data_IF_400769932209
#
_entry.id   IF_400769932209
#
_cell.length_a   1.000
_cell.length_b   1.000
_cell.length_c   1.000
_cell.angle_alpha   90.00
_cell.angle_beta   90.00
_cell.angle_gamma   90.00
#
_symmetry.space_group_name_H-M   'P 1'
#
loop_
_entity.id
_entity.type
_entity.pdbx_description
1 polymer ?
#
# COMPACT_ATOMS: atom_id res chain seq x y z
N UNK A 1 46.21 21.27 -19.65
CA UNK A 1 45.48 20.41 -20.34
C UNK A 1 44.75 19.11 -19.50
N UNK A 2 43.60 19.71 -19.92
CA UNK A 2 42.04 19.15 -19.29
C UNK A 2 42.22 17.88 -20.50
N UNK A 3 42.04 16.63 -19.39
CA UNK A 3 42.31 15.07 -19.99
C UNK A 3 40.39 14.92 -19.34
N UNK A 4 39.27 15.16 -20.95
CA UNK A 4 37.95 14.81 -20.95
C UNK A 4 38.15 13.30 -21.01
N UNK A 5 37.86 12.35 -19.89
CA UNK A 5 37.50 10.98 -19.66
C UNK A 5 36.35 10.62 -19.89
N UNK A 6 35.57 10.02 -20.94
CA UNK A 6 34.38 9.86 -21.58
C UNK A 6 34.06 8.42 -20.26
N UNK A 7 32.91 8.38 -19.71
CA UNK A 7 32.18 7.53 -18.94
C UNK A 7 31.08 7.37 -19.99
N UNK A 8 30.75 6.17 -20.47
CA UNK A 8 29.60 5.49 -21.09
C UNK A 8 28.67 5.51 -20.00
N UNK A 9 27.94 6.50 -20.02
CA UNK A 9 26.42 6.31 -19.82
C UNK A 9 25.36 4.87 -18.59
N UNK A 10 25.74 5.24 -17.40
CA UNK A 10 24.97 4.03 -16.03
C UNK A 10 23.72 4.61 -16.35
N UNK A 11 22.57 5.00 -17.60
CA UNK A 11 21.44 4.68 -18.55
C UNK A 11 21.41 3.55 -19.09
N UNK A 12 22.80 2.87 -19.56
CA UNK A 12 22.60 1.54 -20.25
C UNK A 12 22.59 0.50 -19.66
N UNK A 13 22.91 0.38 -18.17
CA UNK A 13 22.62 -0.96 -16.94
C UNK A 13 21.20 -1.31 -16.99
N UNK A 14 20.13 -0.32 -17.49
CA UNK A 14 18.53 -1.01 -17.44
C UNK A 14 18.46 -1.46 -18.94
N UNK A 15 19.39 -1.89 -19.74
CA UNK A 15 19.04 -2.19 -21.14
C UNK A 15 19.83 -3.57 -20.92
N UNK A 16 19.75 -4.24 -20.04
CA UNK A 16 20.61 -5.36 -20.80
C UNK A 16 20.03 -6.91 -20.23
N UNK A 17 18.92 -6.68 -19.87
CA UNK A 17 18.41 -7.54 -18.66
C UNK A 17 16.86 -8.04 -19.91
N UNK A 18 16.74 -7.67 -20.88
CA UNK A 18 15.27 -7.90 -21.68
C UNK A 18 15.64 -9.00 -22.98
N UNK A 19 16.61 -9.70 -22.82
CA UNK A 19 16.75 -10.57 -23.24
C UNK A 19 16.99 -12.13 -23.24
N UNK A 20 16.04 -12.85 -22.29
CA UNK A 20 15.06 -13.92 -22.36
C UNK A 20 14.22 -14.37 -21.51
N UNK A 21 13.33 -14.29 -22.27
CA UNK A 21 12.04 -14.96 -22.31
C UNK A 21 11.02 -15.08 -23.52
N UNK A 22 10.60 -15.76 -24.33
CA UNK A 22 10.28 -16.04 -25.72
C UNK A 22 9.43 -17.05 -25.56
N UNK A 23 8.09 -16.68 -25.17
CA UNK A 23 6.65 -17.74 -25.28
C UNK A 23 5.68 -17.05 -25.98
N UNK A 24 4.71 -17.70 -26.91
CA UNK A 24 4.05 -16.70 -27.96
C UNK A 24 2.90 -16.39 -27.37
N UNK A 25 2.06 -15.32 -27.66
CA UNK A 25 0.98 -15.64 -28.31
C UNK A 25 0.37 -14.08 -29.34
N UNK A 26 0.46 -14.15 -30.44
CA UNK A 26 -0.35 -13.47 -31.71
C UNK A 26 -1.69 -13.12 -31.92
N UNK A 27 -1.93 -11.63 -32.12
CA UNK A 27 -3.14 -11.71 -32.45
C UNK A 27 -3.48 -10.57 -34.27
N UNK A 28 -3.68 -11.47 -35.26
CA UNK A 28 -3.61 -11.12 -36.49
C UNK A 28 -4.28 -9.12 -36.60
N UNK A 29 -3.64 -8.75 -37.67
CA UNK A 29 -4.31 -7.30 -38.36
C UNK A 29 -5.84 -7.58 -38.50
N UNK A 30 -5.99 -6.19 -38.81
CA UNK A 30 -7.35 -5.71 -39.78
C UNK A 30 -7.13 -4.42 -39.32
N UNK A 31 -6.87 -3.70 -40.62
CA UNK A 31 -7.12 -2.18 -40.60
C UNK A 31 -8.24 -1.64 -41.24
N UNK A 32 -7.82 0.30 -40.39
CA UNK A 32 -8.67 0.78 -40.48
C UNK A 32 -9.67 1.05 -41.52
N UNK A 33 -10.72 1.83 -41.69
CA UNK A 33 -11.58 3.02 -42.34
C UNK A 33 -12.52 3.91 -41.52
N UNK A 34 -12.12 5.24 -41.66
CA UNK A 34 -12.78 6.29 -41.06
C UNK A 34 -13.95 6.77 -41.80
N UNK A 35 -15.16 6.94 -41.03
CA UNK A 35 -16.40 7.87 -41.93
C UNK A 35 -16.61 8.83 -40.53
N UNK A 36 -16.83 10.26 -40.99
CA UNK A 36 -17.07 11.62 -40.52
C UNK A 36 -18.50 11.43 -40.94
N UNK A 37 -19.36 11.81 -40.44
CA UNK A 37 -21.04 12.66 -40.71
C UNK A 37 -21.05 14.05 -40.08
N UNK A 38 -20.92 14.87 -40.58
CA UNK A 38 -21.48 16.11 -39.76
C UNK A 38 -22.89 16.18 -40.53
N UNK A 39 -24.13 17.17 -39.27
CA UNK A 39 -25.20 17.99 -40.04
C UNK A 39 -25.31 18.32 -38.68
N UNK A 40 -25.44 19.45 -38.15
CA UNK A 40 -25.91 20.96 -38.74
C UNK A 40 -27.94 20.92 -38.10
N UNK A 41 -27.94 22.25 -37.58
CA UNK A 41 -29.17 22.69 -36.87
C UNK A 41 -30.19 23.30 -38.23
N UNK A 42 -31.02 23.50 -38.01
CA UNK A 42 -31.63 24.30 -39.04
C UNK A 42 -33.03 25.21 -37.80
N UNK A 43 -32.62 26.61 -37.44
CA UNK A 43 -34.15 27.26 -37.14
C UNK A 43 -35.09 27.21 -38.31
N UNK A 44 -36.04 27.44 -37.60
CA UNK A 44 -37.46 28.40 -38.66
C UNK A 44 -38.67 28.79 -37.15
N UNK A 45 -38.39 30.18 -37.04
CA UNK A 45 -39.73 30.48 -36.76
C UNK A 45 -40.84 31.10 -37.57
N UNK A 46 -42.37 30.67 -36.53
CA UNK A 46 -42.60 32.02 -37.03
C UNK A 46 -44.46 31.91 -36.00
N UNK A 47 -44.28 32.97 -35.75
CA UNK A 47 -45.93 33.58 -34.52
C UNK A 47 -47.13 33.36 -35.44
N UNK A 48 -48.02 33.27 -34.62
CA UNK A 48 -49.44 33.83 -35.06
C UNK A 48 -50.38 33.88 -33.87
N UNK A 49 -50.99 34.81 -33.70
CA UNK A 49 -51.50 34.92 -32.13
C UNK A 49 -53.54 34.95 -32.27
N UNK A 50 -53.58 34.95 -30.96
CA UNK A 50 -55.20 35.47 -30.79
C UNK A 50 -55.83 34.89 -30.21
N UNK A 51 -56.13 34.87 -28.51
CA UNK A 51 -57.27 35.46 -27.77
C UNK A 51 -58.42 34.50 -27.67
N UNK A 52 -58.66 34.08 -26.32
CA UNK A 52 -59.57 33.78 -26.00
C UNK A 52 -59.90 33.72 -24.22
N UNK A 53 -60.93 34.54 -23.45
CA UNK A 53 -60.89 34.61 -21.97
C UNK A 53 -61.50 33.16 -21.49
N UNK A 54 -61.48 32.74 -20.18
CA UNK A 54 -60.92 33.19 -19.17
C UNK A 54 -61.29 31.76 -18.01
N UNK A 55 -60.43 31.20 -17.09
CA UNK A 55 -60.81 31.25 -15.89
C UNK A 55 -59.81 30.93 -14.60
N UNK A 56 -60.24 32.25 -13.45
CA UNK A 56 -58.83 32.18 -12.48
C UNK A 56 -59.20 31.07 -11.51
N UNK A 57 -58.61 29.90 -11.45
CA UNK A 57 -58.23 29.24 -10.27
C UNK A 57 -57.09 29.36 -9.39
N UNK A 58 -57.74 30.29 -8.72
CA UNK A 58 -56.17 30.56 -7.35
C UNK A 58 -56.33 28.96 -6.68
N UNK A 59 -55.09 28.12 -6.78
CA UNK A 59 -54.58 27.01 -6.27
C UNK A 59 -53.27 27.48 -5.58
N UNK A 60 -53.40 27.65 -3.79
CA UNK A 60 -52.74 28.33 -2.38
C UNK A 60 -51.58 26.86 -3.02
N UNK A 61 -50.09 27.88 -2.77
CA UNK A 61 -48.93 27.30 -2.63
C UNK A 61 -49.18 26.30 -1.43
N UNK A 62 -48.61 25.25 -1.64
CA UNK A 62 -48.52 24.16 -0.66
C UNK A 62 -46.56 23.32 -0.64
N UNK A 63 -46.14 23.61 -0.67
CA UNK A 63 -44.50 22.79 -0.17
C UNK A 63 -44.79 21.80 -0.66
N UNK A 64 -43.02 22.39 -1.49
CA UNK A 64 -42.44 21.35 -2.30
C UNK A 64 -42.39 19.80 -1.46
N UNK A 65 -42.88 19.18 -1.68
CA UNK A 65 -42.52 17.37 -1.50
C UNK A 65 -41.16 17.09 -1.65
N UNK A 66 -40.05 17.85 -0.77
CA UNK A 66 -38.78 16.93 -1.37
C UNK A 66 -39.42 15.69 -0.80
N UNK A 67 -39.01 14.40 -1.88
CA UNK A 67 -39.44 12.93 -1.49
C UNK A 67 -37.64 12.79 -0.46
N UNK A 68 -37.67 13.14 0.42
CA UNK A 68 -36.85 12.16 1.23
C UNK A 68 -36.50 10.65 1.50
N UNK A 69 -36.11 9.95 0.74
CA UNK A 69 -36.01 8.71 1.26
C UNK A 69 -35.84 8.39 2.85
N UNK A 70 -36.45 8.40 3.09
CA UNK A 70 -36.45 8.02 5.06
C UNK A 70 -35.67 6.96 4.76
N UNK A 71 -34.01 7.17 5.69
CA UNK A 71 -33.36 6.04 5.94
C UNK A 71 -34.30 5.21 7.41
N UNK A 72 -34.83 4.26 7.53
CA UNK A 72 -35.45 3.74 8.56
C UNK A 72 -34.17 3.98 9.94
N UNK A 73 -34.13 4.73 10.79
CA UNK A 73 -32.98 4.49 11.67
C UNK A 73 -33.30 3.56 12.74
N UNK A 74 -32.65 2.45 12.38
CA UNK A 74 -32.98 1.01 13.26
C UNK A 74 -32.51 1.65 14.59
N UNK A 75 -33.06 1.75 15.54
CA UNK A 75 -33.13 2.47 16.67
C UNK A 75 -32.54 1.20 17.37
N UNK A 76 -31.16 1.29 17.64
CA UNK A 76 -30.58 -0.01 18.65
C UNK A 76 -30.73 0.37 19.75
N UNK A 77 -31.19 -0.54 20.62
CA UNK A 77 -31.14 -0.30 22.18
C UNK A 77 -29.57 -0.53 22.82
N UNK A 78 -29.40 0.40 23.84
CA UNK A 78 -27.96 0.42 24.31
C UNK A 78 -28.51 -0.55 25.83
N UNK A 79 -27.14 -0.80 26.52
CA UNK A 79 -27.45 -1.36 28.01
C UNK A 79 -26.16 -1.13 28.44
N UNK A 80 -26.17 -1.06 29.97
CA UNK A 80 -25.15 -1.12 30.79
C UNK A 80 -25.01 -2.20 31.75
N UNK A 81 -23.93 -2.65 31.50
CA UNK A 81 -23.58 -4.03 32.63
C UNK A 81 -21.91 -4.38 33.16
N UNK A 82 -22.14 -4.53 34.56
CA UNK A 82 -21.09 -4.42 35.26
C UNK A 82 -20.60 -5.89 35.36
N UNK A 83 -19.74 -6.54 35.02
CA UNK A 83 -19.11 -7.75 34.99
C UNK A 83 -17.88 -7.84 35.60
N UNK A 84 -17.09 -9.29 36.42
CA UNK A 84 -16.36 -9.70 36.79
C UNK A 84 -15.05 -10.59 36.31
N UNK A 85 -13.95 -10.47 36.68
CA UNK A 85 -13.48 -11.46 36.04
C UNK A 85 -13.73 -12.75 36.75
N UNK A 86 -13.56 -13.84 35.67
CA UNK A 86 -13.56 -14.19 34.62
C UNK A 86 -14.61 -13.84 33.58
N UNK A 87 -14.50 -12.81 33.16
CA UNK A 87 -15.82 -12.06 32.61
C UNK A 87 -16.28 -13.30 31.65
N UNK A 88 -16.00 -14.14 30.50
CA UNK A 88 -16.11 -15.41 29.68
C UNK A 88 -16.82 -14.56 28.35
N UNK A 89 -15.99 -13.20 28.10
CA UNK A 89 -16.65 -12.38 26.41
C UNK A 89 -15.11 -12.69 25.69
N UNK A 90 -15.44 -13.11 24.83
CA UNK A 90 -14.42 -12.99 23.64
C UNK A 90 -14.85 -12.28 22.58
N UNK A 91 -14.06 -11.10 22.27
CA UNK A 91 -14.59 -10.05 20.98
C UNK A 91 -13.93 -10.20 19.80
N UNK A 92 -14.22 -9.72 18.60
CA UNK A 92 -13.68 -9.45 17.80
C UNK A 92 -13.77 -7.82 16.77
N UNK A 93 -13.11 -7.90 15.93
CA UNK A 93 -13.41 -6.45 15.68
C UNK A 93 -13.71 -6.34 14.11
N UNK A 94 -14.44 -5.39 14.28
CA UNK A 94 -15.79 -4.97 13.10
C UNK A 94 -14.55 -4.44 11.75
N UNK A 95 -15.29 -4.20 11.01
CA UNK A 95 -15.03 -3.58 9.51
C UNK A 95 -14.73 -2.08 9.85
N UNK A 96 -15.52 -1.29 10.23
CA UNK A 96 -15.82 -0.12 11.05
C UNK A 96 -14.75 0.15 12.09
N UNK A 97 -14.13 -0.81 12.47
CA UNK A 97 -13.10 -0.99 13.60
C UNK A 97 -13.31 -0.66 15.06
N UNK A 98 -14.81 -1.19 15.22
CA UNK A 98 -15.13 -1.11 16.49
C UNK A 98 -15.46 -2.43 16.59
N UNK A 99 -15.80 -2.90 17.87
CA UNK A 99 -15.57 -4.15 18.97
C UNK A 99 -16.76 -4.48 19.06
N UNK A 100 -17.14 -5.42 18.79
CA UNK A 100 -18.77 -7.18 18.74
C UNK A 100 -17.59 -7.90 19.56
N UNK A 101 -19.04 -8.49 20.06
CA UNK A 101 -19.10 -9.97 20.77
C UNK A 101 -18.92 -11.04 19.99
N UNK A 102 -18.00 -11.98 19.89
CA UNK A 102 -17.71 -13.16 18.73
C UNK A 102 -18.00 -14.26 19.57
N UNK A 103 -17.93 -14.18 21.01
CA UNK A 103 -18.58 -15.35 21.84
C UNK A 103 -18.52 -15.37 23.36
N UNK A 104 -19.41 -15.85 23.86
CA UNK A 104 -19.73 -16.04 25.18
C UNK A 104 -19.16 -17.12 26.00
N UNK A 105 -18.46 -17.64 26.58
CA UNK A 105 -18.04 -18.72 27.51
C UNK A 105 -19.53 -18.94 28.59
N UNK A 106 -19.65 -20.11 28.10
CA UNK A 106 -20.62 -21.03 29.21
C UNK A 106 -20.14 -21.01 30.74
N UNK A 107 -20.59 -20.33 31.82
CA UNK A 107 -20.51 -20.64 33.47
C UNK A 107 -19.83 -19.26 33.32
N UNK A 108 -19.11 -18.39 32.80
CA UNK A 108 -18.18 -17.19 32.74
C UNK A 108 -19.67 -15.91 33.27
N UNK A 109 -18.83 -15.09 34.08
CA UNK A 109 -19.59 -13.82 34.31
C UNK A 109 -20.66 -13.02 33.56
N UNK A 110 -20.31 -13.25 32.50
CA UNK A 110 -21.18 -12.47 31.19
C UNK A 110 -22.16 -13.89 30.77
N UNK A 111 -22.22 -14.58 30.95
CA UNK A 111 -22.99 -15.79 30.73
C UNK A 111 -24.03 -15.90 31.46
N UNK A 112 -23.32 -15.88 32.62
CA UNK A 112 -24.39 -15.79 34.47
C UNK A 112 -25.42 -14.35 34.24
N UNK A 113 -25.07 -13.46 33.54
CA UNK A 113 -26.01 -12.10 33.47
C UNK A 113 -26.55 -12.11 32.61
N UNK A 114 -26.45 -13.47 31.73
CA UNK A 114 -28.04 -13.63 30.45
C UNK A 114 -28.16 -12.16 29.11
N UNK A 115 -27.30 -10.86 29.84
CA UNK A 115 -27.38 -9.55 29.20
C UNK A 115 -26.79 -9.82 27.63
N UNK A 116 -25.60 -10.71 27.85
CA UNK A 116 -24.80 -10.29 26.44
C UNK A 116 -25.59 -11.52 25.31
N UNK A 117 -25.49 -10.64 23.79
CA UNK A 117 -25.87 -11.95 22.79
C UNK A 117 -24.50 -11.67 21.84
N UNK A 118 -24.36 -12.51 21.17
CA UNK A 118 -23.22 -12.69 19.86
C UNK A 118 -24.06 -11.66 19.09
N UNK A 119 -22.38 -10.88 19.12
CA UNK A 119 -22.70 -9.71 17.46
C UNK A 119 -22.92 -8.16 18.72
N UNK A 120 -23.48 -8.26 19.49
CA UNK A 120 -23.16 -7.12 20.67
C UNK A 120 -22.02 -6.04 20.52
N UNK A 121 -22.26 -4.42 19.89
CA UNK A 121 -21.29 -3.50 19.81
C UNK A 121 -20.77 -3.05 21.31
N UNK A 122 -20.01 -2.79 21.56
CA UNK A 122 -19.28 -1.56 22.60
C UNK A 122 -19.09 -1.02 22.44
N UNK A 123 -20.06 0.23 23.05
CA UNK A 123 -19.86 1.63 22.53
C UNK A 123 -18.84 2.50 23.71
N UNK A 124 -18.75 2.04 24.96
CA UNK A 124 -17.89 2.86 25.97
C UNK A 124 -17.66 1.59 27.00
N UNK A 125 -16.24 1.24 27.60
CA UNK A 125 -15.87 0.86 28.50
C UNK A 125 -15.14 1.84 30.08
N UNK A 126 -15.59 1.03 31.00
CA UNK A 126 -14.06 1.78 32.56
C UNK A 126 -13.22 2.46 32.13
N UNK A 127 -12.40 3.10 32.73
CA UNK A 127 -10.92 3.18 32.05
C UNK A 127 -10.37 2.44 33.07
N UNK A 128 -8.79 1.85 32.71
CA UNK A 128 -7.74 0.95 33.49
C UNK A 128 -8.26 1.07 35.11
N UNK A 129 -7.97 2.32 35.58
CA UNK A 129 -8.45 2.74 37.19
C UNK A 129 -9.80 3.89 37.23
N UNK A 130 -10.80 3.16 38.17
CA UNK A 130 -11.72 3.86 38.25
C UNK A 130 -13.01 3.62 37.85
N UNK A 131 -14.42 4.10 38.11
CA UNK A 131 -15.56 3.60 37.51
C UNK A 131 -15.91 4.61 36.45
N UNK A 132 -15.37 5.33 36.26
CA UNK A 132 -15.73 6.67 34.85
C UNK A 132 -15.44 5.73 33.69
N UNK A 133 -16.45 5.57 32.62
CA UNK A 133 -16.92 5.21 31.42
C UNK A 133 -16.33 6.36 30.43
N UNK A 134 -15.97 5.55 29.22
CA UNK A 134 -15.28 6.63 28.64
C UNK A 134 -15.65 5.56 27.13
N UNK A 135 -15.99 7.01 25.87
CA UNK A 135 -16.29 6.00 24.62
C UNK A 135 -15.11 5.64 24.45
N UNK A 136 -15.30 4.44 23.69
CA UNK A 136 -14.43 3.21 23.62
C UNK A 136 -14.70 1.95 23.00
N UNK A 137 -15.50 2.76 21.46
CA UNK A 137 -15.92 1.69 20.87
C UNK A 137 -14.76 0.84 19.84
N UNK A 138 -13.62 1.35 19.92
CA UNK A 138 -12.74 1.05 18.92
C UNK A 138 -12.09 -0.41 19.61
N UNK A 139 -12.00 -1.30 18.91
CA UNK A 139 -10.97 -2.38 19.09
C UNK A 139 -10.10 -2.57 19.91
N UNK A 140 -8.56 -1.94 19.64
CA UNK A 140 -7.39 -1.70 20.27
C UNK A 140 -7.62 -1.24 21.82
N UNK A 141 -8.51 -0.22 21.54
CA UNK A 141 -8.90 0.68 23.23
C UNK A 141 -9.54 0.09 23.76
N UNK A 142 -10.52 -0.71 23.50
CA UNK A 142 -11.58 -1.52 24.01
C UNK A 142 -10.82 -2.71 24.74
N UNK A 143 -9.76 -3.39 24.30
CA UNK A 143 -8.75 -4.76 24.41
C UNK A 143 -8.02 -4.36 25.41
N UNK A 144 -7.58 -3.04 25.02
CA UNK A 144 -5.89 -2.37 26.31
C UNK A 144 -6.66 -2.32 27.60
N UNK A 145 -7.77 -1.27 27.93
CA UNK A 145 -8.71 -1.43 28.92
C UNK A 145 -9.29 -2.68 29.74
N UNK A 146 -10.06 -3.51 28.94
CA UNK A 146 -9.92 -5.24 29.19
C UNK A 146 -9.33 -5.64 29.56
N UNK A 147 -7.77 -5.85 29.34
CA UNK A 147 -6.68 -6.50 29.54
C UNK A 147 -6.16 -5.91 30.84
N UNK A 148 -5.76 -4.52 31.10
CA UNK A 148 -4.90 -3.63 31.86
C UNK A 148 -5.93 -3.61 33.30
N UNK A 149 -7.55 -4.12 32.70
CA UNK A 149 -9.01 -3.46 34.38
C UNK A 149 -8.21 -4.76 35.35
N UNK A 150 -8.21 -3.65 36.52
CA UNK A 150 -8.02 -4.37 38.11
C UNK A 150 -9.69 -3.63 38.66
N UNK A 151 -10.52 -5.12 38.60
CA UNK A 151 -11.83 -4.64 39.63
C UNK A 151 -13.22 -5.06 38.52
N UNK A 152 -14.10 -4.69 38.60
CA UNK A 152 -15.14 -4.78 37.93
C UNK A 152 -15.17 -4.09 36.36
N UNK A 153 -15.75 -4.72 35.37
CA UNK A 153 -15.38 -3.96 34.32
C UNK A 153 -16.93 -3.71 34.16
N UNK A 154 -17.02 -2.22 33.85
CA UNK A 154 -18.14 -1.97 33.52
C UNK A 154 -18.59 -1.48 31.88
N UNK A 155 -19.41 -1.66 31.37
CA UNK A 155 -19.43 -1.71 29.47
C UNK A 155 -20.70 -0.89 29.08
N UNK A 156 -20.88 0.15 28.32
CA UNK A 156 -22.06 0.77 27.29
C UNK A 156 -22.23 -0.28 26.29
N UNK A 157 -23.14 -1.16 26.09
CA UNK A 157 -23.03 -1.79 24.85
C UNK A 157 -24.82 -0.83 24.26
N UNK A 158 -24.33 -2.10 22.87
CA UNK A 158 -25.71 -1.63 21.80
C UNK A 158 -26.09 -3.06 21.59
N UNK A 159 -27.22 -3.57 21.41
CA UNK A 159 -28.08 -4.25 21.17
C UNK A 159 -27.74 -4.18 19.62
N UNK A 160 -27.68 -6.04 18.85
CA UNK A 160 -27.38 -6.19 17.95
C UNK A 160 -28.33 -7.50 16.94
N UNK A 161 -28.69 -7.47 18.03
CA UNK A 161 -29.45 -9.19 17.55
C UNK A 161 -29.06 -10.19 16.45
N UNK A 162 -27.47 -10.22 16.76
CA UNK A 162 -26.72 -11.04 15.91
C UNK A 162 -26.61 -10.48 14.42
N UNK A 163 -27.10 -9.27 14.49
CA UNK A 163 -26.51 -8.53 13.04
C UNK A 163 -25.34 -8.15 13.41
N UNK A 164 -24.22 -8.45 13.22
CA UNK A 164 -22.93 -7.56 12.88
C UNK A 164 -23.25 -6.92 11.40
N UNK A 165 -23.09 -5.41 11.68
CA UNK A 165 -23.10 -4.76 10.54
C UNK A 165 -21.78 -4.69 9.88
N UNK A 166 -21.48 -5.68 8.41
CA UNK A 166 -20.09 -5.18 7.81
C UNK A 166 -20.46 -4.23 7.22
N UNK A 167 -20.61 -3.36 7.79
CA UNK A 167 -20.10 -1.85 7.38
C UNK A 167 -19.15 -1.62 7.78
N UNK A 168 -18.19 -0.82 6.52
CA UNK A 168 -16.98 -0.86 6.28
C UNK A 168 -16.64 -0.95 4.33
N UNK A 169 -16.02 0.03 4.15
CA UNK A 169 -15.72 -0.31 2.67
C UNK A 169 -14.76 -1.77 2.53
N UNK A 170 -15.12 -2.73 1.35
CA UNK A 170 -14.16 -3.54 0.91
C UNK A 170 -12.80 -3.55 1.00
N UNK A 171 -12.17 -4.46 1.59
CA UNK A 171 -10.55 -3.72 1.14
C UNK A 171 -10.53 -4.33 -0.49
N UNK A 172 -9.48 -3.97 -1.24
CA UNK A 172 -9.35 -4.24 -2.46
C UNK A 172 -8.94 -6.06 -2.83
N UNK A 173 -8.68 -5.97 -1.46
CA UNK A 173 -8.42 -7.95 -1.94
C UNK A 173 -9.39 -8.81 -1.27
N UNK A 174 -10.43 -8.11 -0.51
CA UNK A 174 -12.13 -8.62 -0.34
C UNK A 174 -12.68 -8.57 -1.89
N UNK A 175 -12.88 -7.26 -2.34
CA UNK A 175 -13.70 -7.22 -3.62
C UNK A 175 -12.75 -8.80 -4.67
N UNK A 176 -11.66 -8.48 -4.55
CA UNK A 176 -10.79 -9.34 -6.05
C UNK A 176 -11.12 -10.70 -5.50
N UNK A 177 -11.04 -11.14 -4.16
CA UNK A 177 -11.24 -12.74 -3.63
C UNK A 177 -12.85 -13.08 -4.04
N UNK A 178 -14.18 -11.91 -2.94
CA UNK A 178 -15.66 -12.25 -3.83
C UNK A 178 -15.67 -12.46 -5.06
N UNK A 179 -15.33 -11.58 -5.81
CA UNK A 179 -15.34 -11.53 -7.80
C UNK A 179 -14.77 -13.18 -8.15
N UNK A 180 -13.98 -13.30 -7.57
CA UNK A 180 -13.12 -15.06 -8.30
C UNK A 180 -13.95 -15.96 -7.52
N UNK A 181 -14.37 -15.92 -6.61
CA UNK A 181 -15.33 -16.60 -5.63
C UNK A 181 -16.97 -16.65 -6.77
N UNK A 182 -16.83 -15.65 -6.76
CA UNK A 182 -18.66 -15.65 -7.68
C UNK A 182 -17.92 -15.74 -9.37
N UNK A 183 -17.31 -16.29 -9.85
CA UNK A 183 -16.93 -16.88 -11.25
C UNK A 183 -17.20 -15.27 -12.22
N UNK A 184 -17.45 -14.45 -11.89
CA UNK A 184 -17.58 -13.35 -12.52
C UNK A 184 -16.73 -12.25 -12.46
N UNK A 185 -16.13 -11.16 -13.59
CA UNK A 185 -14.96 -10.00 -13.13
C UNK A 185 -15.66 -9.28 -13.35
N UNK A 186 -16.27 -7.83 -11.98
CA UNK A 186 -17.00 -7.46 -12.22
C UNK A 186 -16.18 -5.43 -13.21
N UNK A 187 -16.72 -4.33 -13.26
CA UNK A 187 -16.03 -3.12 -13.43
C UNK A 187 -15.22 -2.54 -12.37
N UNK A 188 -15.75 -2.50 -11.29
CA UNK A 188 -14.47 -2.39 -9.91
C UNK A 188 -13.53 -3.04 -9.80
N UNK A 189 -13.34 -4.36 -10.02
CA UNK A 189 -12.13 -5.19 -9.96
C UNK A 189 -11.34 -4.41 -11.32
N UNK A 190 -11.93 -4.56 -12.53
CA UNK A 190 -10.97 -3.81 -13.18
C UNK A 190 -10.73 -2.08 -12.73
N UNK A 191 -11.57 -1.04 -12.50
CA UNK A 191 -11.02 -0.29 -12.01
C UNK A 191 -10.16 -0.18 -10.89
N UNK A 192 -9.61 -1.33 -10.17
CA UNK A 192 -9.16 -1.59 -8.70
C UNK A 192 -7.96 -2.03 -9.50
N UNK A 193 -7.67 -2.32 -10.93
CA UNK A 193 -6.37 -3.14 -11.17
C UNK A 193 -5.68 -1.84 -12.23
N UNK A 194 -6.73 -1.19 -12.71
CA UNK A 194 -6.39 0.31 -13.29
C UNK A 194 -5.64 1.33 -12.24
N UNK A 195 -6.42 1.59 -11.26
CA UNK A 195 -5.70 2.64 -10.25
C UNK A 195 -4.43 1.99 -9.41
N UNK A 196 -4.53 0.43 -9.38
CA UNK A 196 -3.16 0.04 -9.06
C UNK A 196 -2.09 -0.17 -10.00
N UNK A 197 -2.43 -0.45 -10.72
CA UNK A 197 -1.25 -0.27 -12.24
C UNK A 197 -0.56 1.33 -12.32
N UNK A 198 -1.54 2.29 -12.49
CA UNK A 198 -1.39 3.03 -12.07
C UNK A 198 -0.44 3.93 -11.12
N UNK A 199 -1.07 3.39 -9.73
CA UNK A 199 -0.25 4.04 -8.62
C UNK A 199 1.14 3.40 -9.06
N UNK A 200 1.55 2.18 -9.13
CA UNK A 200 2.78 1.41 -9.78
C UNK A 200 3.52 1.86 -10.58
N UNK A 201 2.79 2.55 -11.47
CA UNK A 201 3.53 3.41 -12.74
C UNK A 201 3.98 4.82 -12.30
N UNK A 202 3.28 5.16 -11.46
CA UNK A 202 3.83 6.64 -10.45
C UNK A 202 4.85 6.43 -10.09
N UNK A 203 4.69 5.90 -8.96
CA UNK A 203 5.74 5.73 -7.99
C UNK A 203 7.22 5.16 -8.70
N UNK A 204 7.42 4.01 -9.86
CA UNK A 204 8.51 3.63 -10.45
C UNK A 204 8.67 5.04 -11.18
N UNK A 205 7.77 6.10 -11.74
CA UNK A 205 8.45 7.45 -12.42
C UNK A 205 8.76 8.31 -11.47
N UNK A 206 8.54 8.45 -10.12
CA UNK A 206 8.86 9.10 -9.08
C UNK A 206 10.53 8.61 -8.58
N UNK A 207 10.19 7.35 -8.98
CA UNK A 207 11.98 7.01 -8.26
C UNK A 207 12.87 7.13 -9.56
N UNK A 208 12.61 7.14 -10.83
CA UNK A 208 13.70 7.24 -11.96
C UNK A 208 13.92 8.44 -11.80
N UNK A 209 12.58 9.87 -11.31
CA UNK A 209 13.06 10.89 -11.53
C UNK A 209 14.14 11.46 -10.11
N UNK A 210 14.01 11.07 -9.00
CA UNK A 210 14.55 11.08 -7.70
C UNK A 210 16.59 10.70 -8.00
N UNK A 211 16.47 9.45 -8.47
CA UNK A 211 17.60 8.76 -8.73
C UNK A 211 17.86 9.61 -9.71
N UNK A 212 17.66 10.27 -11.26
CA UNK A 212 18.23 11.38 -12.13
C UNK A 212 18.49 12.60 -11.39
N UNK A 213 17.69 13.31 -10.36
CA UNK A 213 18.48 13.96 -9.62
C UNK A 213 19.57 14.12 -8.61
N UNK A 214 19.18 13.00 -7.75
CA UNK A 214 20.44 12.60 -7.19
C UNK A 214 21.52 12.25 -7.88
N UNK A 215 21.87 11.77 -8.92
CA UNK A 215 22.68 11.66 -9.81
C UNK A 215 23.55 13.05 -10.69
N UNK A 216 22.80 13.99 -10.73
CA UNK A 216 22.66 15.23 -11.09
C UNK A 216 23.71 16.18 -9.66
N UNK A 217 23.04 16.09 -8.55
CA UNK A 217 23.64 16.45 -7.71
C UNK A 217 24.74 16.31 -7.07
N UNK A 218 24.74 14.60 -6.98
CA UNK A 218 25.72 14.39 -6.85
C UNK A 218 27.32 14.87 -7.75
N UNK A 219 27.12 14.80 -9.01
CA UNK A 219 27.91 15.32 -10.14
C UNK A 219 28.25 16.62 -9.88
N UNK A 220 27.52 17.53 -9.04
CA UNK A 220 27.59 18.38 -8.64
C UNK A 220 28.52 19.43 -7.39
N UNK A 221 28.73 18.12 -6.93
CA UNK A 221 28.87 17.97 -5.45
C UNK A 221 28.38 18.02 -4.50
N UNK A 222 26.98 18.64 -4.38
CA UNK A 222 25.82 18.18 -3.37
C UNK A 222 25.62 17.43 -3.21
N UNK A 223 26.70 16.05 -2.10
CA UNK A 223 26.26 15.31 -1.70
C UNK A 223 24.96 14.62 -1.28
N UNK A 224 25.05 15.91 0.31
CA UNK A 224 23.94 15.81 1.02
C UNK A 224 22.64 16.15 0.54
N UNK A 225 22.67 16.92 -0.63
CA UNK A 225 21.50 16.60 -1.25
C UNK A 225 21.00 15.83 -2.18
N UNK A 226 22.24 15.13 -2.43
CA UNK A 226 22.06 13.89 -3.20
C UNK A 226 21.69 12.29 -2.92
N UNK A 227 22.21 12.38 -1.61
CA UNK A 227 21.72 11.28 -0.42
C UNK A 227 19.96 12.13 -0.14
N UNK A 228 19.68 12.56 -0.15
CA UNK A 228 18.12 12.94 0.26
C UNK A 228 17.35 12.14 -0.91
N UNK A 229 17.65 12.49 -1.91
CA UNK A 229 16.89 11.70 -3.38
C UNK A 229 17.55 10.47 -3.55
N UNK A 230 18.52 10.03 -3.52
CA UNK A 230 18.91 8.62 -3.16
C UNK A 230 17.58 7.77 -1.66
N UNK A 231 17.82 8.24 -1.09
CA UNK A 231 16.88 7.56 0.59
C UNK A 231 15.69 7.66 -0.18
N UNK A 232 15.10 8.83 -0.82
CA UNK A 232 13.56 8.73 -1.41
C UNK A 232 13.50 7.80 -2.16
N UNK A 233 14.46 7.26 -2.95
CA UNK A 233 14.17 6.09 -4.06
C UNK A 233 14.29 4.67 -2.95
N UNK A 234 14.85 4.41 -1.85
CA UNK A 234 15.35 3.40 -1.22
C UNK A 234 13.90 3.22 -0.32
N UNK A 235 13.10 4.60 0.35
CA UNK A 235 12.09 4.67 1.20
C UNK A 235 10.83 4.15 0.26
N UNK A 236 10.71 4.00 -1.49
CA UNK A 236 9.55 4.38 -1.99
C UNK A 236 9.44 2.44 -2.64
N UNK A 237 9.91 1.79 -1.86
CA UNK A 237 9.79 0.40 -2.17
C UNK A 237 9.88 0.52 -3.40
N UNK A 238 11.63 0.56 -3.92
CA UNK A 238 12.44 -0.36 -4.95
C UNK A 238 12.06 -1.52 -5.30
N UNK A 239 12.64 -2.18 -6.41
CA UNK A 239 12.97 -3.41 -7.40
C UNK A 239 14.36 -3.24 -6.64
N UNK A 240 14.86 -4.86 -6.70
CA UNK A 240 16.39 -4.89 -6.39
C UNK A 240 17.14 -4.26 -6.63
N UNK A 241 17.06 -4.11 -8.09
CA UNK A 241 17.79 -3.44 -9.00
C UNK A 241 17.99 -1.97 -8.97
N UNK A 242 17.07 -1.52 -8.40
CA UNK A 242 16.64 0.28 -8.40
C UNK A 242 17.15 0.05 -6.81
N UNK A 243 16.91 -0.20 -5.89
CA UNK A 243 17.83 -0.77 -4.83
C UNK A 243 19.24 -0.31 -4.46
N UNK A 244 20.11 -1.87 -5.72
CA UNK A 244 21.37 -1.76 -5.79
C UNK A 244 22.07 -0.29 -6.43
N UNK A 245 21.31 -0.42 -7.33
CA UNK A 245 21.97 0.99 -7.67
C UNK A 245 21.52 2.33 -7.05
N UNK A 246 20.90 2.92 -6.28
CA UNK A 246 20.45 3.50 -5.13
C UNK A 246 21.75 3.53 -4.16
N UNK A 247 21.42 2.67 -3.24
CA UNK A 247 22.72 2.30 -2.62
C UNK A 247 23.79 2.15 -2.61
N UNK A 248 24.52 1.90 -3.88
CA UNK A 248 25.53 2.16 -4.38
C UNK A 248 26.00 3.65 -4.33
N UNK A 249 25.13 4.73 -5.06
CA UNK A 249 25.49 5.99 -5.06
C UNK A 249 25.34 7.18 -3.93
N UNK A 250 24.69 5.92 -2.69
CA UNK A 250 24.96 6.36 -1.18
C UNK A 250 26.06 6.03 -0.80
N UNK A 251 26.36 5.24 -0.99
CA UNK A 251 27.86 4.84 -1.05
C UNK A 251 28.85 5.47 -1.27
N UNK A 252 29.04 6.13 -2.73
CA UNK A 252 29.90 7.24 -2.93
C UNK A 252 29.51 7.79 -2.92
N UNK A 253 28.69 8.98 -2.22
CA UNK A 253 28.40 10.62 -1.64
C UNK A 253 28.60 10.20 0.00
N UNK A 254 28.72 9.33 0.64
CA UNK A 254 29.11 9.03 2.12
C UNK A 254 30.42 8.95 1.92
N UNK A 255 31.11 8.15 1.07
CA UNK A 255 32.59 8.26 0.51
C UNK A 255 33.15 9.42 0.57
N UNK A 256 32.11 10.51 -0.24
CA UNK A 256 32.77 12.07 -0.62
C UNK A 256 32.83 13.02 0.45
N UNK A 257 31.91 12.62 1.51
CA UNK A 257 31.75 13.44 2.73
C UNK A 257 32.78 12.95 3.62
N UNK A 258 33.32 11.67 3.49
CA UNK A 258 34.44 11.53 4.29
C UNK A 258 33.54 10.19 5.76
N UNK A 259 32.02 9.47 5.25
CA UNK A 259 31.35 9.05 6.68
C UNK A 259 31.61 7.59 6.22
N UNK A 260 32.93 7.10 6.84
CA UNK A 260 33.24 5.92 5.95
C UNK A 260 32.16 4.23 6.67
N UNK A 261 31.41 4.95 7.61
CA UNK A 261 30.93 3.50 8.27
C UNK A 261 29.50 3.34 7.85
N UNK A 262 28.90 4.74 7.37
CA UNK A 262 27.70 4.99 6.86
C UNK A 262 27.68 4.58 5.30
N UNK A 263 29.13 4.86 4.63
CA UNK A 263 29.48 4.71 2.90
C UNK A 263 29.62 2.83 3.08
N UNK A 264 30.24 2.36 3.54
CA UNK A 264 30.36 0.70 4.03
C UNK A 264 28.98 -0.18 4.47
N UNK A 265 27.97 0.63 5.36
CA UNK A 265 27.16 0.20 5.44
C UNK A 265 26.11 0.44 3.78
N UNK A 266 26.44 1.25 3.45
CA UNK A 266 25.03 1.72 2.23
C UNK A 266 25.99 0.85 0.93
N UNK A 267 27.24 0.31 0.87
CA UNK A 267 27.93 -0.44 -0.33
C UNK A 267 27.74 -2.18 0.32
N UNK A 268 27.47 -2.59 1.29
CA UNK A 268 26.76 -3.57 1.92
C UNK A 268 25.30 -3.73 1.50
N UNK A 269 24.70 -3.31 1.37
CA UNK A 269 23.58 -2.75 1.38
C UNK A 269 22.80 -2.94 -0.11
N UNK A 270 23.53 -2.42 -1.12
CA UNK A 270 24.06 -2.25 -2.41
C UNK A 270 24.29 -3.76 -3.47
N UNK A 271 25.20 -4.30 -2.52
CA UNK A 271 25.64 -5.50 -2.62
C UNK A 271 24.62 -6.69 -2.63
N UNK A 272 23.87 -6.84 -1.31
CA UNK A 272 23.02 -7.61 -0.92
C UNK A 272 21.86 -7.23 -1.80
N UNK A 273 21.67 -6.33 -2.28
CA UNK A 273 20.28 -5.99 -3.10
C UNK A 273 20.65 -6.40 -4.95
N UNK A 274 22.16 -6.75 -5.10
CA UNK A 274 22.46 -7.49 -6.50
C UNK A 274 23.54 -6.31 -7.02
N UNK A 275 23.87 -5.73 -6.37
CA UNK A 275 25.10 -4.48 -7.28
C UNK A 275 26.35 -5.53 -7.83
N UNK A 276 26.73 -5.86 -9.10
CA UNK A 276 27.54 -7.17 -9.31
C UNK A 276 28.56 -6.69 -9.67
N UNK A 277 29.16 -5.16 -9.74
CA UNK A 277 30.16 -4.65 -10.46
C UNK A 277 30.94 -4.57 -9.80
N UNK A 278 31.97 -5.81 -8.64
CA UNK A 278 32.77 -5.13 -8.05
C UNK A 278 34.34 -4.83 -8.34
N UNK A 279 34.33 -4.90 -9.86
CA UNK A 279 35.31 -4.12 -10.99
C UNK A 279 35.33 -2.53 -10.23
N UNK A 280 33.92 -2.39 -10.82
CA UNK A 280 33.98 -0.44 -10.47
C UNK A 280 33.84 -0.57 -8.96
N UNK A 281 33.55 -1.10 -7.64
CA UNK A 281 33.62 -0.87 -6.47
C UNK A 281 34.72 -0.66 -6.15
N UNK A 282 36.50 -1.59 -6.70
CA UNK A 282 37.40 -1.35 -6.32
C UNK A 282 38.04 -0.45 -7.21
N UNK A 283 37.23 -0.01 -8.33
CA UNK A 283 38.19 1.48 -9.04
C UNK A 283 37.57 2.62 -8.76
N UNK A 284 36.07 2.87 -8.47
CA UNK A 284 35.35 4.26 -8.83
C UNK A 284 36.43 5.05 -7.76
N UNK A 285 36.44 6.39 -8.40
CA UNK A 285 37.60 7.45 -7.70
C UNK A 285 36.29 8.33 -6.57
N UNK A 286 35.00 7.59 -6.56
CA UNK A 286 34.06 8.22 -5.66
C UNK A 286 34.04 7.42 -4.56
N UNK A 287 34.53 6.02 -4.50
CA UNK A 287 34.73 4.88 -3.29
C UNK A 287 36.25 5.41 -2.45
N UNK A 288 36.63 6.26 -3.18
CA UNK A 288 38.08 6.14 -2.72
C UNK A 288 38.43 6.24 -1.18
N UNK A 289 37.84 6.79 -0.71
CA UNK A 289 37.76 6.86 1.11
C UNK A 289 37.04 6.09 1.35
N UNK A 290 36.56 4.88 1.03
CA UNK A 290 36.17 3.59 1.69
C UNK A 290 37.25 3.08 1.52
N UNK A 291 37.70 3.07 0.52
CA UNK A 291 38.72 1.62 0.35
C UNK A 291 39.85 2.19 1.12
N UNK A 292 40.17 3.10 1.57
CA UNK A 292 41.22 3.45 2.61
C UNK A 292 41.04 2.87 4.24
N UNK A 293 39.59 2.14 4.77
CA UNK A 293 39.14 1.36 5.84
C UNK A 293 39.56 0.34 5.42
N UNK A 294 39.98 -0.71 6.83
CA UNK A 294 40.45 -1.68 6.98
C UNK A 294 38.89 -2.74 6.58
N UNK A 295 37.83 -2.04 7.15
CA UNK A 295 36.68 -2.45 7.17
C UNK A 295 35.94 -3.45 5.34
N UNK A 296 36.40 -2.44 4.61
CA UNK A 296 36.65 -2.77 3.30
C UNK A 296 36.87 -4.06 2.57
N UNK A 297 38.73 -4.33 2.70
CA UNK A 297 38.53 -5.52 2.49
C UNK A 297 37.73 -6.49 3.03
N UNK A 298 37.76 -6.82 4.59
CA UNK A 298 36.80 -7.59 5.11
C UNK A 298 35.29 -7.48 4.32
N UNK A 299 34.73 -6.39 3.73
CA UNK A 299 33.22 -6.58 3.01
C UNK A 299 33.57 -7.08 1.72
N UNK A 300 34.66 -6.45 0.64
CA UNK A 300 35.06 -7.25 -0.49
C UNK A 300 34.52 -8.98 -0.28
N UNK A 301 35.81 -9.28 0.71
CA UNK A 301 35.55 -10.85 0.85
C UNK A 301 34.68 -11.63 1.13
N UNK A 302 33.74 -11.17 1.73
CA UNK A 302 32.38 -11.29 2.37
C UNK A 302 31.48 -12.24 0.79
N UNK A 303 31.80 -11.28 -0.39
CA UNK A 303 31.24 -11.45 -1.61
C UNK A 303 31.60 -11.84 -2.53
N UNK A 304 33.19 -11.75 -2.42
CA UNK A 304 34.28 -12.78 -3.15
C UNK A 304 33.90 -13.87 -3.09
N UNK A 305 34.27 -13.86 -1.93
CA UNK A 305 34.34 -15.52 -1.60
C UNK A 305 32.64 -16.29 -1.63
N UNK A 306 31.47 -15.85 -1.53
CA UNK A 306 30.05 -16.10 -2.08
C UNK A 306 29.96 -16.57 -3.39
N UNK A 307 30.75 -15.35 -4.01
CA UNK A 307 30.68 -15.93 -5.76
C UNK A 307 31.57 -16.88 -6.06
N UNK A 308 32.83 -17.09 -5.44
CA UNK A 308 33.81 -18.48 -6.13
C UNK A 308 32.83 -19.63 -5.55
N UNK A 309 32.07 -19.64 -4.34
CA UNK A 309 31.82 -20.93 -4.08
C UNK A 309 30.48 -21.27 -4.96
N UNK A 310 29.50 -20.27 -5.07
CA UNK A 310 28.30 -20.70 -5.92
C UNK A 310 28.99 -20.67 -7.21
N UNK A 311 29.90 -20.34 -7.39
CA UNK A 311 30.18 -20.63 -9.36
C UNK A 311 30.81 -22.15 -9.33
N UNK A 312 31.66 -22.30 -8.09
CA UNK A 312 31.99 -23.68 -8.13
C UNK A 312 31.31 -24.85 -7.97
N UNK A 313 30.52 -24.34 -6.97
CA UNK A 313 28.75 -25.57 -7.16
C UNK A 313 28.51 -25.56 -8.11
N UNK A 314 28.06 -24.48 -8.85
CA UNK A 314 27.05 -24.56 -9.82
C UNK A 314 28.26 -25.01 -11.52
N UNK A 315 29.75 -25.17 -11.77
CA UNK A 315 30.08 -25.63 -12.20
C UNK A 315 29.77 -27.16 -12.37
N UNK A 316 30.30 -27.49 -10.98
CA UNK A 316 30.48 -28.98 -10.54
C UNK A 316 28.79 -29.43 -10.47
N UNK A 317 27.54 -28.91 -10.52
CA UNK A 317 26.24 -29.57 -11.08
C UNK A 317 26.53 -29.41 -12.58
N UNK A 318 26.88 -28.69 -12.89
CA UNK A 318 27.07 -28.40 -14.25
C UNK A 318 27.86 -29.78 -15.18
N UNK A 319 28.42 -30.18 -14.83
CA UNK A 319 30.08 -31.06 -14.78
C UNK A 319 29.39 -32.55 -14.52
N UNK A 320 28.59 -32.62 -13.63
CA UNK A 320 27.85 -33.67 -12.75
C UNK A 320 27.00 -33.63 -13.19
N UNK A 321 26.38 -32.96 -13.81
CA UNK A 321 24.48 -33.13 -14.22
C UNK A 321 24.07 -34.47 -15.15
N UNK A 322 23.42 -35.22 -13.87
CA UNK A 322 23.01 -36.36 -14.73
C UNK A 322 21.89 -36.33 -15.52
N UNK A 323 22.20 -36.89 -16.16
CA UNK A 323 21.14 -37.66 -16.92
C UNK A 323 20.07 -38.52 -16.32
N UNK A 324 19.03 -37.97 -16.29
CA UNK A 324 17.16 -38.30 -15.73
C UNK A 324 16.82 -38.28 -17.12
N UNK A 325 17.15 -39.58 -17.40
CA UNK A 325 15.77 -40.54 -18.21
C UNK A 325 14.20 -40.13 -17.95
#
# INVERSE_FOLDING_TARGET
>A
MASTISNTSLCSLLKLNQNNQKTPFSPSSSSSSLIKIKNQLCFSSNICSHLGKASIFMVKASETEATQSEKEEDKYEEYEVEIVQPYGLKFTKGRDGGTYIDAIAPGGSADKTGKFTVGDRVIATSAVFGEEIWPAAEYGRTMYTIRQRIGPLLMKMQKRYGKVEEVGELTEKEIIRAERNAGFISDRVREIQVTNARRKKEQKEQRERDLREGLKLSKNGKYEEALEKFESVLGSRPTGDEAAVASYNVACCYSKLNQLQAGLSALEDAMEAGFEDFKRIRTDPDLANLRTSEDFETLMKKFDESFINENAINAIKSLFGFNKK
#
